data_IF_469160939234
#
_entry.id   IF_469160939234
#
_cell.length_a   1.000
_cell.length_b   1.000
_cell.length_c   1.000
_cell.angle_alpha   90.00
_cell.angle_beta   90.00
_cell.angle_gamma   90.00
#
_symmetry.space_group_name_H-M   'P 1'
#
loop_
_entity.id
_entity.type
_entity.pdbx_description
1 polymer ?
#
# COMPACT_ATOMS: atom_id res chain seq x y z
N UNK A 1 5.91 10.82 22.95
CA UNK A 1 6.27 9.83 23.41
C UNK A 1 6.25 9.30 22.56
N UNK A 2 7.60 8.40 22.47
CA UNK A 2 8.32 7.50 21.37
C UNK A 2 7.52 6.32 21.13
N UNK A 3 6.27 6.98 20.17
CA UNK A 3 5.76 5.29 19.16
C UNK A 3 6.81 4.62 18.59
N UNK A 4 7.60 3.21 19.21
CA UNK A 4 8.46 2.71 18.89
C UNK A 4 7.63 1.24 18.65
N UNK A 5 7.48 0.51 17.16
CA UNK A 5 6.57 -0.05 16.75
C UNK A 5 7.60 -1.53 17.25
N UNK A 6 6.38 -2.23 17.54
CA UNK A 6 7.08 -3.61 18.12
C UNK A 6 8.03 -4.11 17.19
N UNK A 7 9.28 -4.44 17.34
CA UNK A 7 10.55 -5.19 16.84
C UNK A 7 10.10 -6.39 16.06
N UNK A 8 10.67 -6.49 14.46
CA UNK A 8 10.50 -8.14 14.13
C UNK A 8 10.86 -9.00 15.01
N UNK A 9 11.03 -9.21 16.10
CA UNK A 9 11.53 -9.74 17.04
C UNK A 9 9.93 -9.70 18.37
N UNK A 10 9.23 -8.71 18.37
CA UNK A 10 7.83 -9.05 19.22
C UNK A 10 6.81 -9.45 18.63
N UNK A 11 6.34 -10.52 19.31
CA UNK A 11 4.82 -11.14 18.79
C UNK A 11 3.93 -10.02 18.53
N UNK A 12 3.78 -9.40 17.18
CA UNK A 12 2.54 -9.12 16.98
C UNK A 12 1.21 -9.61 17.46
N UNK A 13 0.16 -8.26 17.71
CA UNK A 13 -1.30 -8.65 18.71
C UNK A 13 -1.66 -9.37 17.29
N UNK A 14 -2.07 -8.66 16.41
CA UNK A 14 -2.72 -9.08 15.15
C UNK A 14 -1.91 -9.83 14.18
N UNK A 15 -2.42 -10.39 12.69
CA UNK A 15 -2.08 -10.41 11.74
C UNK A 15 -2.57 -9.29 10.55
N UNK A 16 -1.24 -8.81 9.91
CA UNK A 16 -1.52 -8.31 8.84
C UNK A 16 -1.28 -9.24 7.33
N UNK A 17 -2.74 -8.64 6.38
CA UNK A 17 -2.13 -8.64 5.21
C UNK A 17 -2.12 -7.89 4.33
N UNK A 18 -0.96 -7.26 3.92
CA UNK A 18 -0.43 -5.95 3.05
C UNK A 18 -0.82 -6.47 1.62
N UNK A 19 -2.04 -5.73 1.01
CA UNK A 19 -2.61 -6.10 -0.26
C UNK A 19 -2.33 -4.80 -1.21
N UNK A 20 -1.34 -5.12 -2.14
CA UNK A 20 -1.61 -3.91 -3.41
C UNK A 20 -2.47 -3.77 -3.98
N UNK A 21 -3.32 -2.71 -4.44
CA UNK A 21 -4.69 -2.80 -5.24
C UNK A 21 -4.43 -3.67 -6.76
N UNK A 22 -5.58 -4.28 -7.52
CA UNK A 22 -6.12 -5.05 -8.42
C UNK A 22 -5.26 -4.13 -9.46
N UNK A 23 -4.71 -4.35 -10.83
CA UNK A 23 -4.17 -3.51 -11.99
C UNK A 23 -5.04 -2.48 -12.16
N UNK A 24 -4.75 -1.75 -12.61
CA UNK A 24 -5.69 -0.53 -11.97
C UNK A 24 -5.58 0.59 -14.03
N UNK A 25 -6.20 1.91 -14.48
CA UNK A 25 -6.59 2.33 -15.54
C UNK A 25 -5.12 3.24 -16.09
N UNK A 26 -5.20 3.75 -14.22
CA UNK A 26 -3.71 4.45 -14.61
C UNK A 26 -1.92 3.38 -14.61
N UNK A 27 -2.16 1.48 -14.31
CA UNK A 27 -1.45 0.49 -14.76
C UNK A 27 -1.99 0.64 -16.35
N UNK A 28 -3.03 0.36 -16.55
CA UNK A 28 -2.67 0.08 -18.01
C UNK A 28 -2.26 1.33 -19.38
N UNK A 29 -2.48 2.53 -18.93
CA UNK A 29 -2.33 3.65 -19.51
C UNK A 29 -0.61 3.80 -19.77
N UNK A 30 0.10 3.38 -18.42
CA UNK A 30 1.42 3.66 -18.18
C UNK A 30 1.77 4.97 -17.25
N UNK A 31 0.90 5.58 -16.49
CA UNK A 31 0.55 6.91 -16.01
C UNK A 31 0.92 6.53 -14.21
N UNK A 32 2.00 7.94 -13.74
CA UNK A 32 1.65 7.93 -12.25
C UNK A 32 0.63 8.82 -11.90
N UNK A 33 -0.47 8.08 -11.10
CA UNK A 33 -1.50 8.72 -10.26
C UNK A 33 -1.52 8.55 -9.09
N UNK A 34 -0.76 9.93 -8.38
CA UNK A 34 -0.79 9.78 -6.89
C UNK A 34 -1.68 11.07 -6.10
N UNK A 35 -2.39 11.81 -6.85
CA UNK A 35 -2.48 12.77 -6.41
C UNK A 35 -3.91 13.13 -6.32
N UNK A 36 -4.81 12.91 -5.17
CA UNK A 36 -5.82 12.91 -4.51
C UNK A 36 -7.00 13.32 -5.63
N UNK A 37 -7.00 14.71 -6.22
CA UNK A 37 -7.42 14.94 -7.81
C UNK A 37 -7.98 14.22 -8.51
N UNK A 38 -7.08 13.21 -9.01
CA UNK A 38 -7.13 12.36 -10.25
C UNK A 38 -7.16 11.16 -9.34
N UNK A 39 -6.87 10.40 -8.39
CA UNK A 39 -7.02 9.16 -7.95
C UNK A 39 -8.30 8.75 -7.20
N UNK A 40 -9.05 9.59 -6.40
CA UNK A 40 -10.47 9.91 -5.64
C UNK A 40 -11.48 9.01 -6.42
N UNK A 41 -11.35 9.70 -7.50
CA UNK A 41 -12.94 9.35 -8.59
C UNK A 41 -12.18 8.69 -9.64
N UNK A 42 -11.03 8.99 -10.45
CA UNK A 42 -10.75 8.12 -11.55
C UNK A 42 -9.47 7.16 -11.09
N UNK A 43 -8.99 6.12 -12.31
CA UNK A 43 -8.24 5.69 -12.54
C UNK A 43 -8.73 4.32 -11.58
N UNK A 44 -9.82 3.82 -11.53
CA UNK A 44 -10.24 2.55 -11.01
C UNK A 44 -9.83 1.30 -11.51
N UNK A 45 -10.22 -0.21 -10.84
CA UNK A 45 -9.71 -1.41 -11.66
C UNK A 45 -9.86 -1.22 -13.50
N UNK A 46 -8.51 -1.66 -14.09
CA UNK A 46 -8.92 -1.97 -15.09
C UNK A 46 -9.91 -3.56 -15.18
N UNK A 47 -10.15 -3.74 -16.77
CA UNK A 47 -11.01 -5.21 -16.97
C UNK A 47 -9.94 -6.27 -16.18
N UNK A 48 -8.70 -5.88 -16.34
CA UNK A 48 -7.55 -6.87 -15.70
C UNK A 48 -7.35 -6.88 -14.47
N UNK A 49 -7.72 -6.07 -13.96
CA UNK A 49 -7.78 -6.03 -12.24
C UNK A 49 -9.14 -6.77 -11.61
N UNK A 50 -10.22 -6.72 -12.20
CA UNK A 50 -11.13 -6.70 -12.41
C UNK A 50 -11.07 -8.56 -11.98
N UNK A 51 -10.76 -8.93 -12.94
CA UNK A 51 -10.70 -10.42 -13.28
C UNK A 51 -9.48 -10.85 -11.99
N UNK A 52 -8.35 -10.57 -12.37
CA UNK A 52 -7.38 -10.81 -10.84
C UNK A 52 -8.11 -10.56 -9.75
N UNK A 53 -8.83 -9.93 -9.10
CA UNK A 53 -9.44 -9.77 -7.78
C UNK A 53 -10.64 -11.16 -8.21
N UNK A 54 -11.38 -11.41 -8.80
CA UNK A 54 -12.47 -12.43 -9.09
C UNK A 54 -11.83 -13.79 -9.03
N UNK A 55 -10.44 -13.91 -9.87
CA UNK A 55 -9.84 -15.21 -8.97
C UNK A 55 -9.15 -15.62 -8.08
N UNK A 56 -8.70 -14.11 -7.41
CA UNK A 56 -8.05 -13.91 -5.78
C UNK A 56 -9.04 -14.40 -4.92
N UNK A 57 -10.26 -13.95 -4.83
CA UNK A 57 -11.01 -14.17 -3.91
C UNK A 57 -11.59 -15.84 -4.07
N UNK A 58 -11.89 -16.65 -5.31
CA UNK A 58 -12.40 -17.95 -5.93
C UNK A 58 -10.77 -18.54 -5.15
N UNK A 59 -9.66 -18.19 -5.55
CA UNK A 59 -8.80 -19.47 -4.46
C UNK A 59 -8.14 -18.10 -2.90
N UNK A 60 -8.70 -17.88 -2.57
CA UNK A 60 -8.03 -17.30 -1.58
C UNK A 60 -7.32 -18.47 -0.54
N UNK A 61 -6.15 -18.02 0.00
CA UNK A 61 -5.50 -19.34 0.34
C UNK A 61 -4.77 -18.39 2.08
N UNK A 62 -5.31 -17.17 1.84
CA UNK A 62 -4.64 -16.79 2.90
C UNK A 62 -5.39 -16.65 4.26
N UNK A 63 -4.86 -16.45 5.38
CA UNK A 63 -6.04 -16.53 6.44
C UNK A 63 -7.46 -15.25 6.22
N UNK A 64 -8.30 -15.57 6.73
CA UNK A 64 -9.62 -14.70 6.19
C UNK A 64 -8.95 -13.59 7.35
N UNK A 65 -9.81 -12.71 6.47
CA UNK A 65 -9.59 -11.24 7.43
C UNK A 65 -11.14 -10.97 8.00
N UNK A 66 -10.73 -10.46 9.08
CA UNK A 66 -11.80 -9.82 10.19
C UNK A 66 -12.10 -8.42 9.71
N UNK A 67 -10.97 -8.00 9.46
CA UNK A 67 -11.43 -6.04 9.00
C UNK A 67 -10.65 -5.91 7.42
N UNK A 68 -11.07 -5.07 6.91
CA UNK A 68 -10.53 -4.55 5.69
C UNK A 68 -10.46 -3.00 5.86
N UNK A 69 -8.85 -2.79 5.92
CA UNK A 69 -8.79 -1.24 6.05
C UNK A 69 -8.01 -0.76 4.32
N UNK A 70 -8.25 0.56 4.13
CA UNK A 70 -7.93 0.83 2.74
C UNK A 70 -7.46 2.07 2.18
N UNK A 71 -6.99 2.62 1.29
CA UNK A 71 -6.52 3.64 0.63
C UNK A 71 -7.86 4.13 0.51
N UNK A 72 -8.54 5.63 0.03
CA UNK A 72 -9.64 6.45 0.03
C UNK A 72 -9.43 6.24 -2.27
N UNK A 73 -8.24 6.07 -2.89
CA UNK A 73 -7.99 6.10 -3.60
C UNK A 73 -9.50 5.03 -4.48
N UNK A 74 -9.88 5.32 -5.31
CA UNK A 74 -10.63 4.37 -6.51
C UNK A 74 -9.88 2.81 -6.59
N UNK A 75 -9.20 2.85 -6.91
CA UNK A 75 -8.23 1.71 -7.36
C UNK A 75 -8.12 0.55 -5.75
N UNK A 76 -7.87 1.26 -5.24
CA UNK A 76 -8.00 0.65 -3.66
C UNK A 76 -9.28 0.68 -3.02
N UNK A 77 -10.21 1.07 -3.55
CA UNK A 77 -11.50 1.51 -2.58
C UNK A 77 -12.44 0.04 -3.70
N UNK A 78 -12.10 -0.08 -4.89
CA UNK A 78 -12.59 -1.30 -5.70
C UNK A 78 -12.16 -2.67 -5.29
N UNK A 79 -10.86 -2.44 -4.67
CA UNK A 79 -10.20 -4.14 -4.30
C UNK A 79 -10.81 -4.17 -3.21
N UNK A 80 -10.76 -3.47 -1.93
CA UNK A 80 -11.09 -3.61 -0.68
C UNK A 80 -12.26 -4.16 -1.35
N UNK A 81 -13.61 -3.11 -1.81
CA UNK A 81 -14.87 -3.57 -1.62
C UNK A 81 -15.19 -5.28 -2.11
N UNK A 82 -14.28 -5.65 -3.34
CA UNK A 82 -14.07 -6.64 -4.31
C UNK A 82 -13.71 -7.98 -2.59
N UNK A 83 -12.83 -7.71 -1.86
CA UNK A 83 -12.27 -8.56 -1.03
C UNK A 83 -13.53 -8.53 0.26
N UNK A 84 -13.66 -7.67 0.94
CA UNK A 84 -15.12 -7.47 2.00
C UNK A 84 -16.16 -8.01 1.44
N UNK A 85 -16.72 -7.92 0.45
CA UNK A 85 -17.82 -8.24 -0.25
C UNK A 85 -17.87 -9.76 -0.17
N UNK A 86 -16.84 -10.82 -0.12
CA UNK A 86 -16.81 -11.82 -0.42
C UNK A 86 -16.56 -12.49 0.98
N UNK A 87 -16.11 -11.75 1.73
CA UNK A 87 -16.34 -12.13 2.81
C UNK A 87 -17.15 -11.45 4.43
N UNK A 88 -18.30 -10.78 3.52
CA UNK A 88 -19.43 -10.49 4.58
C UNK A 88 -18.66 -9.32 5.46
N UNK A 89 -17.75 -8.57 5.20
CA UNK A 89 -16.83 -7.57 5.45
C UNK A 89 -17.57 -6.23 5.77
N UNK A 90 -17.26 -5.42 6.35
CA UNK A 90 -17.25 -3.43 5.98
C UNK A 90 -15.82 -3.60 5.88
N UNK A 91 -16.04 -2.19 4.89
CA UNK A 91 -14.25 -1.65 5.03
C UNK A 91 -14.39 -0.08 5.81
N UNK A 92 -13.53 0.21 6.08
CA UNK A 92 -12.66 1.27 6.91
C UNK A 92 -11.72 1.75 5.89
N UNK A 93 -11.74 2.87 5.52
CA UNK A 93 -10.95 4.27 4.88
C UNK A 93 -9.97 4.67 5.39
N UNK A 94 -8.45 4.85 5.45
CA UNK A 94 -7.56 5.22 6.13
C UNK A 94 -6.71 6.14 5.21
N UNK A 95 -6.92 7.44 5.38
CA UNK A 95 -5.95 8.28 4.00
C UNK A 95 -4.28 8.18 4.37
N UNK A 96 -3.90 7.64 5.63
CA UNK A 96 -2.72 7.55 5.26
C UNK A 96 -2.18 6.27 4.62
N UNK A 97 -2.87 5.54 3.76
CA UNK A 97 -3.05 4.19 2.91
C UNK A 97 -2.26 4.84 1.39
N UNK A 98 -2.49 6.01 1.28
CA UNK A 98 -2.50 6.69 -0.03
C UNK A 98 -1.01 6.61 -0.88
N UNK A 99 -1.64 6.74 -2.39
CA UNK A 99 0.01 6.02 -2.52
C UNK A 99 0.57 7.53 -2.06
N UNK A 100 2.13 6.96 -2.55
CA UNK A 100 3.10 8.15 -2.59
C UNK A 100 3.19 9.59 -3.08
N UNK A 101 2.86 10.50 -3.00
CA UNK A 101 2.94 11.78 -3.95
C UNK A 101 3.77 11.83 -4.61
N UNK A 102 4.01 11.64 -6.07
CA UNK A 102 4.85 11.93 -7.20
C UNK A 102 4.88 13.54 -7.53
N UNK A 103 4.44 14.23 -6.67
CA UNK A 103 4.36 15.67 -6.91
C UNK A 103 4.64 15.70 -8.49
N UNK A 104 5.44 16.67 -9.42
CA UNK A 104 5.49 17.52 -10.67
C UNK A 104 5.48 16.09 -11.54
N UNK A 105 5.47 15.12 -11.15
CA UNK A 105 5.27 13.72 -12.14
C UNK A 105 4.06 13.55 -12.26
N UNK A 106 2.89 14.05 -11.32
CA UNK A 106 1.28 13.67 -11.58
C UNK A 106 0.85 13.74 -13.11
N UNK A 107 0.55 12.37 -13.48
CA UNK A 107 0.17 12.33 -15.32
C UNK A 107 1.48 12.25 -15.82
N UNK A 108 2.45 11.99 -15.34
CA UNK A 108 3.57 11.59 -16.32
C UNK A 108 3.27 10.38 -16.66
N UNK A 109 4.41 9.66 -17.94
CA UNK A 109 4.89 8.04 -18.06
C UNK A 109 5.60 7.94 -16.67
N UNK A 110 5.04 6.66 -16.29
CA UNK A 110 5.48 5.38 -15.24
C UNK A 110 6.92 5.39 -15.55
N UNK A 111 7.27 5.51 -16.99
CA UNK A 111 8.61 5.50 -16.89
C UNK A 111 9.78 6.31 -15.82
N UNK A 112 9.28 7.44 -15.71
CA UNK A 112 9.99 8.01 -14.67
C UNK A 112 9.95 8.00 -13.02
N UNK A 113 9.42 6.57 -12.85
CA UNK A 113 10.06 6.25 -11.63
C UNK A 113 11.23 6.05 -11.06
N UNK A 114 11.63 5.35 -11.96
CA UNK A 114 13.15 4.82 -11.68
C UNK A 114 14.22 6.24 -11.25
N UNK A 115 13.99 7.18 -11.79
CA UNK A 115 14.56 8.40 -11.47
C UNK A 115 14.69 8.61 -10.50
N UNK A 116 12.90 8.72 -9.54
CA UNK A 116 13.27 9.17 -8.54
C UNK A 116 13.57 8.12 -7.68
N UNK A 117 13.30 6.44 -7.66
CA UNK A 117 14.04 5.63 -7.10
C UNK A 117 15.26 5.74 -6.87
N UNK A 118 16.06 6.12 -7.83
CA UNK A 118 17.65 6.64 -7.64
C UNK A 118 18.08 7.39 -6.85
N UNK A 119 17.16 8.37 -6.77
CA UNK A 119 17.61 9.85 -5.53
C UNK A 119 17.18 8.85 -4.13
N UNK A 120 15.57 8.25 -4.38
CA UNK A 120 15.69 7.68 -3.19
C UNK A 120 16.99 6.68 -2.19
N UNK A 121 17.89 5.79 -3.11
CA UNK A 121 18.77 5.22 -2.81
C UNK A 121 19.98 5.94 -2.47
N UNK A 122 19.93 7.43 -2.74
CA UNK A 122 20.69 8.55 -2.24
C UNK A 122 20.70 9.07 -0.91
N UNK A 123 19.41 9.64 -0.93
CA UNK A 123 18.51 10.02 0.13
C UNK A 123 17.12 9.59 0.70
N UNK A 124 16.68 9.24 1.22
CA UNK A 124 15.31 8.64 1.38
C UNK A 124 15.02 9.95 1.91
N UNK A 125 15.35 10.81 2.35
CA UNK A 125 14.12 12.24 2.81
C UNK A 125 14.49 13.63 1.75
N UNK A 126 14.75 13.46 0.77
CA UNK A 126 14.59 14.14 -0.83
C UNK A 126 13.13 14.45 -1.01
N UNK A 127 12.59 15.77 -1.92
CA UNK A 127 11.83 15.93 -2.29
C UNK A 127 12.08 16.66 -3.66
N UNK A 128 12.96 16.01 -4.39
CA UNK A 128 13.00 16.78 -6.23
C UNK A 128 11.60 16.06 -6.77
N UNK A 129 11.32 17.27 -7.10
CA UNK A 129 10.12 16.86 -8.54
C UNK A 129 9.10 17.70 -7.64
N UNK A 130 9.14 17.54 -6.28
CA UNK A 130 8.09 17.47 -5.38
C UNK A 130 7.50 16.57 -4.90
N UNK A 131 7.94 15.44 -4.91
CA UNK A 131 7.78 13.98 -4.58
C UNK A 131 7.67 14.21 -2.90
N UNK A 132 6.82 13.41 -2.55
CA UNK A 132 6.96 12.86 -0.42
C UNK A 132 7.81 12.20 -0.74
N UNK A 133 8.74 12.46 0.25
CA UNK A 133 9.95 11.60 1.25
C UNK A 133 9.37 10.10 1.41
N UNK A 134 10.17 9.29 1.22
CA UNK A 134 10.23 8.09 1.82
C UNK A 134 10.21 7.94 2.96
N UNK A 135 10.86 8.82 4.04
CA UNK A 135 10.91 9.00 5.47
C UNK A 135 9.25 9.04 5.37
N UNK A 136 8.97 10.74 4.70
CA UNK A 136 7.22 10.91 5.13
C UNK A 136 6.50 9.20 4.97
N UNK A 137 6.49 8.62 3.96
CA UNK A 137 5.84 7.87 3.51
C UNK A 137 5.50 6.53 4.34
N UNK A 138 7.07 5.94 5.03
CA UNK A 138 7.48 4.86 6.32
C UNK A 138 6.75 5.62 7.34
N UNK A 139 6.70 6.60 8.17
CA UNK A 139 6.08 7.28 9.11
C UNK A 139 5.18 7.09 9.32
N UNK A 140 4.16 8.09 8.12
CA UNK A 140 2.18 7.60 8.05
C UNK A 140 1.72 6.23 7.90
N UNK A 141 2.82 5.04 7.55
CA UNK A 141 2.16 3.64 7.43
C UNK A 141 2.33 2.91 8.34
N UNK A 142 3.64 3.05 9.24
CA UNK A 142 3.70 3.02 10.45
C UNK A 142 2.60 3.18 11.68
N UNK A 143 2.12 4.65 11.50
CA UNK A 143 1.19 5.03 12.46
C UNK A 143 0.15 4.37 12.28
N UNK A 144 -0.19 4.03 11.30
CA UNK A 144 -1.39 2.85 10.88
C UNK A 144 -1.33 1.92 11.89
N UNK A 145 -0.14 1.02 11.39
CA UNK A 145 0.12 -0.47 12.02
C UNK A 145 0.15 0.08 13.50
N UNK A 146 0.68 0.81 14.17
CA UNK A 146 0.89 1.05 15.65
C UNK A 146 -0.81 1.25 16.03
N UNK A 147 -1.74 2.05 15.77
CA UNK A 147 -2.71 2.34 15.99
C UNK A 147 -3.50 0.91 16.39
N UNK A 148 -3.58 0.12 15.08
CA UNK A 148 -4.23 -0.70 14.85
C UNK A 148 -3.76 -1.51 15.48
N UNK A 149 -2.70 -2.01 15.84
CA UNK A 149 -2.01 -2.88 17.75
C UNK A 149 -2.70 -2.41 18.41
N UNK A 150 -2.70 -1.21 19.03
CA UNK A 150 -3.13 -0.59 20.44
C UNK A 150 -4.57 -1.11 20.00
N UNK A 151 -5.50 -0.89 18.79
CA UNK A 151 -7.10 -0.50 19.07
C UNK A 151 -7.00 -2.01 19.21
N UNK A 152 -6.80 -3.33 18.08
CA UNK A 152 -7.36 -5.11 17.92
C UNK A 152 -6.64 -5.73 19.13
N UNK A 153 -7.25 -6.84 18.96
CA UNK A 153 -6.02 -7.79 19.27
C UNK A 153 -6.79 -9.31 18.64
N UNK A 154 -5.88 -10.47 17.91
CA UNK A 154 -5.82 -11.29 17.34
C UNK A 154 -6.95 -10.92 16.33
N UNK A 155 -7.16 -10.07 15.87
CA UNK A 155 -7.57 -9.66 14.29
C UNK A 155 -6.54 -9.69 13.11
N UNK A 156 -7.20 -10.63 12.10
CA UNK A 156 -6.31 -10.79 10.64
C UNK A 156 -6.90 -9.12 10.16
N UNK A 157 -6.30 -8.35 9.79
CA UNK A 157 -6.29 -7.18 9.14
C UNK A 157 -5.63 -7.21 7.94
N UNK A 158 -6.55 -7.05 6.70
CA UNK A 158 -6.67 -6.81 5.59
C UNK A 158 -6.07 -5.03 5.07
N UNK A 159 -4.75 -4.66 4.82
CA UNK A 159 -4.30 -3.18 4.17
C UNK A 159 -4.11 -2.99 2.79
N UNK A 160 -5.49 -2.58 2.27
CA UNK A 160 -5.69 -2.24 0.60
C UNK A 160 -4.56 -1.26 0.46
N UNK A 161 -3.40 -0.96 -0.11
CA UNK A 161 -2.73 0.20 -0.17
C UNK A 161 -2.25 0.57 -1.73
N UNK A 162 -0.90 0.61 -1.81
CA UNK A 162 -0.35 1.05 -3.39
C UNK A 162 1.71 0.22 -3.37
N UNK A 163 1.83 0.17 -4.33
CA UNK A 163 3.25 -0.82 -4.75
C UNK A 163 4.06 0.18 -3.68
N UNK A 164 4.68 1.27 -4.10
CA UNK A 164 5.82 2.00 -3.13
C UNK A 164 5.64 2.34 -2.15
N UNK A 165 4.68 2.59 -1.11
CA UNK A 165 4.19 2.64 0.14
C UNK A 165 4.37 1.55 0.91
N UNK A 166 3.89 0.22 0.22
CA UNK A 166 3.76 -1.04 0.76
C UNK A 166 5.00 -1.47 0.89
N UNK A 167 5.99 -1.49 -0.07
CA UNK A 167 7.41 -1.78 -0.62
C UNK A 167 7.97 -0.51 0.72
N UNK A 168 8.19 0.32 0.52
CA UNK A 168 8.95 1.30 2.15
C UNK A 168 8.22 0.57 3.59
N UNK A 169 7.01 0.71 3.66
CA UNK A 169 6.49 -0.15 4.81
C UNK A 169 7.47 -1.10 5.14
N UNK A 170 7.17 -2.16 3.98
CA UNK A 170 7.90 -3.40 4.16
C UNK A 170 9.40 -3.45 4.72
N UNK A 171 10.44 -2.44 3.92
CA UNK A 171 11.63 -1.96 4.27
C UNK A 171 11.64 -1.67 5.62
N UNK A 172 10.58 -0.27 6.02
CA UNK A 172 10.77 -0.17 7.65
C UNK A 172 10.61 -1.49 8.76
N UNK A 173 9.62 -1.97 8.19
CA UNK A 173 9.43 -3.20 9.38
C UNK A 173 10.24 -4.08 9.15
N UNK A 174 10.96 -4.66 8.32
CA UNK A 174 12.03 -5.22 8.76
C UNK A 174 13.80 -4.59 8.93
N UNK A 175 13.32 -3.54 9.46
CA UNK A 175 14.29 -2.89 9.88
C UNK A 175 15.89 -1.77 9.04
N UNK A 176 15.62 -2.37 7.60
CA UNK A 176 16.68 -2.38 6.26
C UNK A 176 16.78 -0.76 6.53
N UNK A 177 17.83 -0.23 5.73
CA UNK A 177 17.58 1.23 5.70
C UNK A 177 16.71 1.79 4.15
N UNK A 178 15.72 2.54 4.47
CA UNK A 178 14.77 3.71 3.56
C UNK A 178 15.15 3.53 2.21
N UNK A 179 16.59 3.88 2.06
CA UNK A 179 16.97 3.95 0.90
C UNK A 179 17.06 2.38 0.03
N UNK A 180 16.88 1.53 0.63
CA UNK A 180 16.79 0.05 0.20
C UNK A 180 15.45 -0.41 -0.09
N UNK A 181 14.76 0.47 -0.03
CA UNK A 181 13.29 -0.01 -0.74
C UNK A 181 12.58 -0.52 -1.60
N UNK A 182 13.72 -0.13 -2.84
CA UNK A 182 13.48 -0.94 -4.31
C UNK A 182 14.32 -2.06 -4.29
N UNK A 183 15.06 -2.42 -3.25
CA UNK A 183 16.12 -3.69 -3.10
C UNK A 183 15.16 -4.93 -3.75
N UNK A 184 13.73 -5.06 -2.39
CA UNK A 184 12.55 -6.47 -2.33
C UNK A 184 12.16 -6.14 -4.10
N UNK A 185 11.71 -7.34 -3.89
CA UNK A 185 11.14 -7.58 -5.48
C UNK A 185 9.96 -6.52 -5.36
N UNK A 186 9.50 -6.18 -6.90
CA UNK A 186 8.34 -5.68 -6.86
C UNK A 186 6.93 -6.06 -6.73
N UNK A 187 6.07 -5.55 -5.89
CA UNK A 187 4.86 -5.72 -5.47
C UNK A 187 3.78 -5.72 -6.68
N UNK A 188 3.38 -7.03 -7.25
CA UNK A 188 2.65 -7.03 -8.26
C UNK A 188 0.81 -6.86 -7.93
N UNK A 189 0.20 -6.10 -8.99
CA UNK A 189 -0.67 -6.03 -8.70
C UNK A 189 -2.27 -6.87 -8.29
N UNK A 190 -2.54 -6.74 -7.12
CA UNK A 190 -3.24 -7.30 -6.30
C UNK A 190 -2.52 -8.56 -5.76
N UNK A 191 -1.51 -8.51 -5.24
CA UNK A 191 -0.12 -9.26 -4.27
C UNK A 191 -0.49 -9.27 -3.26
N UNK A 192 -0.53 -10.45 -2.28
CA UNK A 192 -0.80 -10.17 -0.65
C UNK A 192 0.61 -10.59 -0.08
N UNK A 193 1.29 -9.84 1.09
CA UNK A 193 2.17 -10.11 1.73
C UNK A 193 1.65 -10.34 2.82
N UNK A 194 1.55 -11.31 3.58
CA UNK A 194 1.57 -11.56 5.36
C UNK A 194 2.11 -10.86 6.12
N UNK A 195 2.16 -10.67 7.01
CA UNK A 195 3.14 -10.05 8.19
C UNK A 195 2.72 -10.83 9.57
N UNK A 196 3.15 -11.30 10.70
CA UNK A 196 2.78 -11.99 11.99
C UNK A 196 2.41 -13.79 11.96
#
# INVERSE_FOLDING_TARGET
MSNTLPHPSGSWRNRYLLMRHGHSLANQQGLIISHPDNGLTGYGLSPLGESQLEQLVAAWSWPTPTRVVHSDFLRTTETAARVARHFGLDTEVDVRLRERCFGALERQADSHYPAVWALDAQDPTHGEYGVESVASVAERLQAVIAELEETYLDATILLVSHGDPLQILLTALAGQPLSAHRDRPALTPASITPLG
#
